data_IF_741345613262
#
_entry.id   IF_741345613262
#
_cell.length_a   1.000
_cell.length_b   1.000
_cell.length_c   1.000
_cell.angle_alpha   90.00
_cell.angle_beta   90.00
_cell.angle_gamma   90.00
#
_symmetry.space_group_name_H-M   'P 1'
#
loop_
_entity.id
_entity.type
_entity.pdbx_description
1 polymer ?
#
# COMPACT_ATOMS: atom_id res chain seq x y z
N UNK A 1 20.54 15.63 3.43
CA UNK A 1 19.07 15.84 2.81
C UNK A 1 18.38 14.91 3.48
N UNK A 2 17.13 15.52 3.23
CA UNK A 2 16.17 14.80 4.29
C UNK A 2 15.22 14.22 3.79
N UNK A 3 14.45 13.05 4.06
CA UNK A 3 13.85 12.31 3.05
C UNK A 3 12.46 12.86 2.28
N UNK A 4 11.73 12.74 0.87
CA UNK A 4 10.21 13.67 0.92
C UNK A 4 9.70 12.94 1.79
N UNK A 5 9.43 11.41 2.08
CA UNK A 5 8.80 11.09 3.12
C UNK A 5 8.92 11.82 4.48
N UNK A 6 9.76 11.83 4.96
CA UNK A 6 9.79 13.01 6.43
C UNK A 6 8.86 14.09 6.01
N UNK A 7 9.17 14.94 4.71
CA UNK A 7 8.84 16.04 4.66
C UNK A 7 7.25 16.42 4.72
N UNK A 8 6.77 14.50 4.17
CA UNK A 8 5.44 14.65 3.49
C UNK A 8 4.76 14.29 5.48
N UNK A 9 5.26 13.45 6.14
CA UNK A 9 5.06 13.12 7.77
C UNK A 9 5.15 14.50 8.25
N UNK A 10 6.00 15.07 7.80
CA UNK A 10 6.43 17.13 9.02
C UNK A 10 4.90 17.95 8.60
N UNK A 11 4.77 17.99 6.89
CA UNK A 11 3.72 18.89 6.56
C UNK A 11 2.12 18.61 6.69
N UNK A 12 1.94 17.23 6.88
CA UNK A 12 0.39 16.83 7.24
C UNK A 12 -0.24 17.14 6.36
N UNK A 13 -0.02 17.47 5.07
CA UNK A 13 -1.24 17.57 4.28
C UNK A 13 -2.11 16.29 3.85
N UNK A 14 -3.60 16.25 3.69
CA UNK A 14 -4.27 14.95 4.00
C UNK A 14 -4.22 14.61 2.66
N UNK A 15 -4.34 15.42 1.64
CA UNK A 15 -4.40 14.61 0.22
C UNK A 15 -3.00 13.50 -0.31
N UNK A 16 -1.92 14.60 0.29
CA UNK A 16 -0.83 13.71 0.07
C UNK A 16 -0.64 12.57 0.97
N UNK A 17 -0.80 12.38 2.06
CA UNK A 17 -1.51 11.60 3.39
C UNK A 17 -1.74 10.18 2.30
N UNK A 18 -3.24 10.87 2.31
CA UNK A 18 -4.38 9.31 1.57
C UNK A 18 -3.67 9.25 0.07
N UNK A 19 -2.94 9.70 -1.02
CA UNK A 19 -1.88 8.85 -2.07
C UNK A 19 -0.96 8.54 -1.82
N UNK A 20 -0.22 8.63 -1.17
CA UNK A 20 1.11 7.74 -0.50
C UNK A 20 0.86 6.99 0.57
N UNK A 21 0.12 7.25 1.36
CA UNK A 21 -0.33 6.30 2.32
C UNK A 21 -1.46 5.14 2.45
N UNK A 22 -2.45 5.67 1.80
CA UNK A 22 -3.62 5.21 2.12
C UNK A 22 -4.48 5.67 3.16
N UNK A 23 -4.24 6.14 4.21
CA UNK A 23 -4.72 7.00 5.13
C UNK A 23 -4.30 8.56 5.38
N UNK A 24 -5.92 9.37 5.89
CA UNK A 24 -5.69 10.69 6.52
C UNK A 24 -4.59 10.52 7.63
N UNK A 25 -4.32 11.98 7.84
CA UNK A 25 -3.09 11.94 9.35
C UNK A 25 -3.44 11.43 10.22
N UNK A 26 -4.73 11.60 10.77
CA UNK A 26 -5.48 11.24 12.06
C UNK A 26 -5.41 9.96 12.25
N UNK A 27 -6.08 8.87 10.89
CA UNK A 27 -6.00 7.66 10.93
C UNK A 27 -4.49 7.20 10.81
N UNK A 28 -3.80 7.70 10.27
CA UNK A 28 -1.80 7.43 10.33
C UNK A 28 -1.78 7.21 12.27
N UNK A 29 -1.63 8.75 12.78
CA UNK A 29 -1.55 8.99 14.08
C UNK A 29 -2.25 8.03 15.18
N UNK A 30 -3.01 7.58 14.77
CA UNK A 30 -4.01 6.70 15.37
C UNK A 30 -3.06 4.62 15.50
N UNK A 31 -2.81 4.62 13.74
CA UNK A 31 -2.44 3.50 13.99
C UNK A 31 -0.98 3.33 14.25
N UNK A 32 0.17 4.57 14.68
CA UNK A 32 0.86 5.20 14.71
C UNK A 32 1.18 4.89 16.47
N UNK A 33 0.29 5.09 16.58
CA UNK A 33 0.15 4.80 18.13
C UNK A 33 0.54 3.04 18.72
N UNK A 34 -0.42 2.43 18.23
CA UNK A 34 0.14 0.78 18.35
C UNK A 34 0.92 0.35 17.87
N UNK A 35 1.42 0.79 16.44
CA UNK A 35 2.84 0.20 16.05
C UNK A 35 3.93 0.71 16.99
N UNK A 36 4.33 1.83 17.39
CA UNK A 36 5.14 2.14 18.11
C UNK A 36 5.33 1.16 19.59
N UNK A 37 3.87 0.79 20.15
CA UNK A 37 4.04 -0.45 21.34
C UNK A 37 5.10 -1.43 20.91
N UNK A 38 4.99 -2.16 19.58
CA UNK A 38 5.73 -2.72 19.29
C UNK A 38 7.04 -2.62 18.38
N UNK A 39 7.05 -1.76 17.87
CA UNK A 39 8.38 -1.30 17.25
C UNK A 39 9.59 -1.34 18.40
N UNK A 40 11.04 -1.91 18.08
CA UNK A 40 11.62 -1.80 18.89
C UNK A 40 12.53 -0.36 19.08
N UNK A 41 12.66 0.16 20.59
CA UNK A 41 13.16 1.44 20.90
C UNK A 41 14.51 1.29 20.63
N UNK A 42 15.08 2.30 19.87
CA UNK A 42 16.79 2.34 19.80
C UNK A 42 17.34 2.23 21.16
N UNK A 43 18.06 0.90 20.81
CA UNK A 43 19.27 0.72 22.09
C UNK A 43 20.66 1.27 21.31
N UNK A 44 20.43 2.65 21.94
CA UNK A 44 22.12 2.75 21.28
C UNK A 44 23.41 1.90 21.33
N UNK A 45 24.12 1.75 20.60
CA UNK A 45 25.33 2.03 20.13
C UNK A 45 25.73 1.05 18.88
N UNK A 46 26.20 1.85 17.89
CA UNK A 46 27.19 0.89 16.82
C UNK A 46 26.19 0.35 15.92
N UNK A 47 24.98 0.08 15.85
CA UNK A 47 24.06 -0.09 14.56
C UNK A 47 23.59 0.82 13.42
N UNK A 48 23.69 0.51 12.43
CA UNK A 48 23.01 1.19 11.05
C UNK A 48 22.04 2.19 11.98
N UNK A 49 21.70 3.49 11.28
CA UNK A 49 20.92 4.70 11.63
C UNK A 49 19.25 3.85 11.36
N UNK A 50 18.49 3.25 12.17
CA UNK A 50 17.24 2.48 11.71
C UNK A 50 15.81 3.63 11.93
N UNK A 51 14.91 3.60 10.94
CA UNK A 51 14.03 4.03 10.72
C UNK A 51 13.31 4.56 12.15
N UNK A 52 13.12 5.74 12.56
CA UNK A 52 11.94 5.76 13.36
C UNK A 52 10.49 4.91 13.25
N UNK A 53 9.40 4.91 14.22
CA UNK A 53 8.44 4.16 13.89
C UNK A 53 7.75 5.00 12.99
N UNK A 54 7.51 5.88 12.99
CA UNK A 54 6.81 7.05 11.95
C UNK A 54 7.07 6.73 10.27
N UNK A 55 8.55 6.70 10.55
CA UNK A 55 8.93 6.39 9.11
C UNK A 55 9.12 5.16 8.67
N UNK A 56 9.20 4.10 9.13
CA UNK A 56 8.88 2.84 9.18
C UNK A 56 7.22 2.26 8.63
N UNK A 57 6.35 3.25 9.55
CA UNK A 57 5.17 2.89 9.22
C UNK A 57 4.78 3.68 7.95
N UNK A 58 4.92 4.56 7.58
CA UNK A 58 4.97 5.32 6.73
C UNK A 58 5.33 4.45 5.27
N UNK A 59 6.66 3.35 5.61
CA UNK A 59 7.08 2.56 4.24
C UNK A 59 6.22 1.21 4.24
N UNK A 60 5.39 0.94 5.33
CA UNK A 60 4.84 -0.05 5.57
C UNK A 60 3.44 0.21 4.75
N UNK A 61 2.85 1.26 4.82
CA UNK A 61 1.43 1.07 3.76
C UNK A 61 1.83 1.87 3.22
N UNK A 62 3.29 2.67 2.38
CA UNK A 62 3.05 2.59 1.35
C UNK A 62 3.52 1.34 0.73
N UNK A 63 4.66 0.31 1.05
CA UNK A 63 4.03 -0.78 -0.12
C UNK A 63 3.08 -1.58 -0.26
N UNK A 64 2.32 -1.41 1.17
CA UNK A 64 0.17 -2.41 1.13
C UNK A 64 -0.30 -1.63 -0.13
N UNK A 65 -0.47 -0.22 0.24
CA UNK A 65 -0.94 0.68 -0.87
C UNK A 65 -0.43 0.75 -2.37
N UNK A 66 0.25 0.73 -2.74
CA UNK A 66 1.05 0.93 -4.24
C UNK A 66 1.62 -0.33 -4.62
N UNK A 67 1.81 -0.77 -5.57
CA UNK A 67 2.99 -1.29 -6.30
C UNK A 67 3.70 0.18 -6.76
N UNK A 68 4.66 -0.21 -6.14
CA UNK A 68 6.15 0.74 -5.91
C UNK A 68 7.13 0.03 -6.19
N UNK A 69 7.99 0.08 -7.17
CA UNK A 69 9.48 -0.50 -7.41
C UNK A 69 10.22 0.18 -5.92
N UNK A 70 11.35 -0.88 -5.32
CA UNK A 70 12.00 -0.73 -4.33
C UNK A 70 13.12 0.46 -4.62
N UNK A 71 13.48 0.19 -5.66
CA UNK A 71 14.66 1.33 -6.29
C UNK A 71 13.74 2.52 -5.85
N UNK A 72 12.38 3.13 -6.06
CA UNK A 72 11.75 4.08 -5.67
C UNK A 72 11.60 4.25 -4.48
N UNK A 73 11.38 2.99 -3.56
CA UNK A 73 10.99 3.45 -2.06
C UNK A 73 12.71 3.45 -1.46
N UNK A 74 13.67 3.29 -2.18
CA UNK A 74 15.11 3.66 -1.87
C UNK A 74 15.31 4.93 -1.62
N UNK A 75 15.16 5.84 -2.80
CA UNK A 75 15.22 6.87 -3.02
C UNK A 75 13.85 7.58 -2.21
N UNK A 76 12.96 7.79 -2.08
CA UNK A 76 11.58 8.51 -1.28
C UNK A 76 12.17 8.62 0.16
N UNK A 77 12.50 7.72 0.85
CA UNK A 77 13.24 7.02 2.08
C UNK A 77 14.54 7.50 2.33
N UNK A 78 15.34 7.82 1.28
CA UNK A 78 16.78 8.14 1.23
C UNK A 78 17.45 6.76 1.75
N UNK A 79 17.10 5.62 2.06
CA UNK A 79 17.90 4.58 2.43
C UNK A 79 18.30 3.41 1.30
N UNK A 80 19.20 2.05 1.67
CA UNK A 80 19.12 1.23 0.87
C UNK A 80 18.27 0.51 0.97
N UNK A 81 18.50 -0.79 -0.46
CA UNK A 81 17.37 -1.61 -0.55
C UNK A 81 17.50 -2.61 0.78
N UNK A 82 18.95 -2.77 1.60
CA UNK A 82 18.58 -3.84 2.74
C UNK A 82 17.90 -3.13 3.42
N UNK A 83 17.94 -1.99 3.96
CA UNK A 83 17.42 -1.00 4.97
C UNK A 83 15.22 -1.49 4.83
N UNK A 84 15.67 -0.71 3.46
CA UNK A 84 14.15 -1.17 3.16
C UNK A 84 13.11 -2.56 3.21
N UNK A 85 13.85 -3.10 2.73
CA UNK A 85 13.46 -4.94 3.16
C UNK A 85 12.99 -5.23 4.32
N UNK A 86 14.44 -5.22 5.36
CA UNK A 86 14.47 -5.30 7.08
C UNK A 86 13.03 -4.36 7.60
N UNK A 87 13.00 -3.18 6.81
CA UNK A 87 12.16 -2.05 8.04
C UNK A 87 10.66 -2.70 7.64
N UNK A 88 10.52 -2.59 6.50
CA UNK A 88 9.58 -3.32 5.77
C UNK A 88 8.81 -4.73 6.58
N UNK A 89 9.54 -5.44 6.13
CA UNK A 89 9.40 -7.03 6.55
C UNK A 89 8.94 -6.79 8.32
N UNK A 90 9.76 -6.26 9.35
CA UNK A 90 9.90 -6.40 10.44
C UNK A 90 8.20 -4.97 11.01
N UNK A 91 8.33 -4.08 9.92
CA UNK A 91 6.93 -3.32 10.36
C UNK A 91 5.27 -4.67 9.61
N UNK A 92 5.63 -5.39 8.70
CA UNK A 92 4.28 -6.44 8.52
C UNK A 92 4.19 -7.67 9.64
N UNK A 93 5.70 -7.35 10.09
CA UNK A 93 5.40 -9.04 11.32
C UNK A 93 4.93 -8.18 12.92
N UNK A 94 4.65 -6.70 12.67
CA UNK A 94 4.05 -5.74 13.58
C UNK A 94 2.81 -5.81 13.44
N UNK A 95 2.69 -5.42 12.36
CA UNK A 95 0.64 -5.70 11.91
C UNK A 95 0.48 -6.41 12.25
N UNK A 96 1.08 -7.84 11.52
CA UNK A 96 0.17 -9.19 12.55
C UNK A 96 -0.29 -9.80 13.49
N UNK A 97 1.12 -8.88 14.00
CA UNK A 97 0.57 -9.18 15.86
C UNK A 97 -0.27 -8.04 16.26
N UNK A 98 -0.31 -6.80 15.93
CA UNK A 98 -1.67 -6.09 16.30
C UNK A 98 -3.16 -6.38 16.09
N UNK A 99 -2.59 -7.22 14.57
CA UNK A 99 -3.93 -7.61 14.51
C UNK A 99 -4.02 -9.28 15.16
N UNK A 100 -3.59 -9.90 15.27
CA UNK A 100 -3.66 -10.69 16.15
C UNK A 100 -3.96 -10.83 17.67
N UNK A 101 -3.41 -9.42 18.27
CA UNK A 101 -3.75 -9.14 19.38
C UNK A 101 -5.39 -8.73 19.83
N UNK A 102 -5.71 -8.22 18.74
CA UNK A 102 -6.79 -7.10 18.96
C UNK A 102 -7.57 -7.82 17.35
N UNK A 103 -8.11 -9.15 17.20
CA UNK A 103 -8.94 -9.26 16.61
C UNK A 103 -10.07 -9.39 16.19
N UNK A 104 -11.16 -8.49 17.35
CA UNK A 104 -12.08 -7.71 17.22
C UNK A 104 -12.26 -5.92 17.11
N UNK A 105 -11.37 -5.57 17.07
CA UNK A 105 -10.80 -4.07 17.47
C UNK A 105 -11.80 -3.41 16.16
N UNK A 106 -12.58 -2.53 16.60
CA UNK A 106 -13.48 -1.55 15.14
C UNK A 106 -13.08 -0.63 14.42
N UNK A 107 -11.57 -1.09 14.89
CA UNK A 107 -10.76 -0.01 13.99
C UNK A 107 -10.42 -0.57 12.56
N UNK A 108 -10.20 -1.70 12.58
CA UNK A 108 -9.88 -2.53 11.28
C UNK A 108 -11.19 -3.77 10.97
N UNK A 109 -11.34 -4.21 9.52
CA UNK A 109 -12.11 -5.34 9.35
C UNK A 109 -11.61 -5.79 8.08
N UNK A 110 -11.67 -6.96 7.89
CA UNK A 110 -11.40 -7.83 6.52
C UNK A 110 -12.98 -8.29 6.22
N UNK A 111 -13.74 -7.95 5.39
CA UNK A 111 -15.05 -7.96 4.94
C UNK A 111 -14.69 -7.44 3.45
N UNK A 112 -15.41 -8.31 2.59
CA UNK A 112 -16.20 -8.24 1.56
C UNK A 112 -17.01 -7.08 1.54
N UNK A 113 -17.26 -6.24 0.69
CA UNK A 113 -18.38 -5.15 -0.05
C UNK A 113 -19.30 -5.93 0.30
N UNK A 114 -20.64 -5.21 0.42
CA UNK A 114 -21.90 -5.35 0.17
C UNK A 114 -22.46 -4.93 -1.05
N UNK A 115 -23.22 -5.42 -1.61
CA UNK A 115 -24.02 -5.32 -2.90
C UNK A 115 -23.73 -3.84 -3.57
N UNK A 116 -24.37 -3.27 -2.39
CA UNK A 116 -24.66 -1.58 -2.81
C UNK A 116 -23.19 -0.95 -2.22
N UNK A 117 -22.19 -1.37 -1.68
CA UNK A 117 -20.92 -0.70 -1.77
C UNK A 117 -20.05 -1.01 -3.26
N UNK A 118 -20.32 -2.19 -3.80
CA UNK A 118 -19.56 -2.50 -4.79
C UNK A 118 -20.29 -1.88 -6.09
N UNK A 119 -21.63 -1.56 -6.26
CA UNK A 119 -22.16 -0.66 -7.38
C UNK A 119 -21.57 1.01 -7.19
N UNK A 120 -21.07 1.36 -5.76
CA UNK A 120 -20.29 2.41 -5.89
C UNK A 120 -19.26 2.66 -6.12
N UNK A 121 -18.45 1.14 -5.96
CA UNK A 121 -17.26 0.99 -6.03
C UNK A 121 -16.87 1.06 -7.40
N UNK A 122 -17.92 0.36 -8.63
CA UNK A 122 -17.83 0.25 -9.72
C UNK A 122 -18.31 1.62 -10.71
N UNK A 123 -19.14 2.05 -10.13
CA UNK A 123 -19.15 3.64 -10.42
C UNK A 123 -18.44 4.59 -10.20
N UNK A 124 -17.58 4.55 -9.14
CA UNK A 124 -16.18 5.38 -9.12
C UNK A 124 -14.81 4.56 -10.16
N UNK A 125 -14.68 3.48 -10.23
CA UNK A 125 -13.57 2.94 -11.21
C UNK A 125 -14.34 3.18 -12.43
N UNK A 126 -15.52 3.19 -13.07
CA UNK A 126 -15.57 3.58 -14.77
C UNK A 126 -15.41 5.58 -14.57
N UNK A 127 -15.43 5.93 -13.44
CA UNK A 127 -15.24 7.64 -13.71
C UNK A 127 -14.46 7.65 -14.09
N UNK A 128 -13.37 6.59 -13.24
CA UNK A 128 -12.09 7.68 -13.70
C UNK A 128 -11.38 6.55 -14.87
N UNK A 129 -12.09 5.69 -15.51
CA UNK A 129 -11.74 5.21 -16.59
C UNK A 129 -11.38 6.21 -18.03
N UNK A 130 -10.35 6.57 -18.61
CA UNK A 130 -10.25 7.33 -19.84
C UNK A 130 -10.55 6.62 -20.91
N UNK A 131 -10.72 5.38 -21.13
CA UNK A 131 -10.57 5.13 -22.09
C UNK A 131 -12.09 4.42 -22.77
N UNK A 132 -13.36 4.73 -23.78
CA UNK A 132 -13.99 4.43 -23.97
C UNK A 132 -14.46 2.17 -23.96
N UNK A 133 -13.06 1.65 -24.46
CA UNK A 133 -12.97 0.51 -24.62
C UNK A 133 -13.03 -0.30 -23.17
N UNK A 134 -12.14 0.20 -22.02
CA UNK A 134 -11.87 -0.07 -20.51
C UNK A 134 -13.39 -0.14 -20.03
N UNK A 135 -14.12 1.11 -20.18
CA UNK A 135 -15.05 1.17 -19.49
C UNK A 135 -16.60 0.10 -19.76
N UNK A 136 -16.29 -0.69 -20.51
CA UNK A 136 -16.80 -1.77 -21.11
C UNK A 136 -16.59 -3.15 -20.39
N UNK A 137 -15.33 -3.11 -20.19
CA UNK A 137 -14.43 -4.59 -19.88
C UNK A 137 -14.55 -4.44 -18.15
N UNK A 138 -15.27 -3.21 -17.71
CA UNK A 138 -14.57 -2.82 -16.82
C UNK A 138 -15.89 -2.62 -15.87
N UNK A 139 -17.02 -2.59 -16.43
CA UNK A 139 -18.74 -2.39 -15.65
C UNK A 139 -19.21 -3.68 -15.12
N UNK A 140 -19.35 -3.34 -13.91
CA UNK A 140 -19.66 -4.62 -12.64
C UNK A 140 -18.19 -4.61 -11.82
N UNK A 141 -16.73 -4.40 -12.13
CA UNK A 141 -15.52 -4.26 -11.21
C UNK A 141 -15.85 -3.59 -10.38
N UNK A 142 -15.77 -4.03 -9.36
CA UNK A 142 -15.80 -3.21 -7.97
C UNK A 142 -14.61 -2.99 -6.85
N UNK A 143 -13.54 -3.44 -7.73
CA UNK A 143 -12.30 -3.75 -6.67
C UNK A 143 -10.97 -4.56 -7.95
N UNK A 144 -9.74 -3.98 -7.42
CA UNK A 144 -9.09 -5.22 -8.08
C UNK A 144 -7.97 -6.03 -7.02
N UNK A 145 -7.90 -7.14 -7.13
CA UNK A 145 -7.53 -8.08 -5.89
C UNK A 145 -5.91 -8.28 -6.83
N UNK A 146 -5.10 -7.31 -6.55
CA UNK A 146 -3.47 -7.61 -6.84
C UNK A 146 -2.76 -8.53 -6.12
N UNK A 147 -3.23 -9.97 -6.11
CA UNK A 147 -3.09 -11.08 -5.07
C UNK A 147 -1.68 -12.10 -6.00
N UNK A 148 -0.33 -11.36 -5.80
CA UNK A 148 0.69 -12.51 -6.45
C UNK A 148 0.45 -12.78 -7.81
N UNK A 149 1.60 -12.40 -8.65
CA UNK A 149 1.53 -12.93 -10.03
C UNK A 149 2.17 -13.96 -10.25
N UNK A 150 0.59 -14.77 -10.46
CA UNK A 150 0.75 -16.27 -11.01
C UNK A 150 0.17 -16.32 -12.29
N UNK A 151 1.27 -16.79 -13.44
CA UNK A 151 1.08 -17.09 -14.45
C UNK A 151 -0.88 -17.53 -14.98
N UNK A 152 -1.16 -16.18 -15.22
CA UNK A 152 -3.09 -16.45 -14.94
C UNK A 152 -2.62 -17.06 -17.03
N UNK A 153 -3.35 -18.21 -17.14
CA UNK A 153 -4.39 -18.35 -18.44
C UNK A 153 -4.33 -17.39 -19.43
N UNK A 154 -3.43 -17.58 -20.22
CA UNK A 154 -3.75 -16.47 -21.38
C UNK A 154 -5.39 -16.72 -21.96
N UNK A 155 -6.04 -15.61 -21.93
CA UNK A 155 -7.96 -15.50 -22.33
C UNK A 155 -7.90 -15.67 -23.65
N UNK A 156 -8.72 -16.67 -24.05
CA UNK A 156 -8.87 -16.39 -25.89
C UNK A 156 -9.36 -14.83 -26.11
N UNK A 157 -10.08 -14.28 -25.47
CA UNK A 157 -10.36 -13.07 -25.11
C UNK A 157 -9.94 -11.74 -25.80
N UNK A 158 -8.82 -11.07 -26.80
CA UNK A 158 -8.12 -10.47 -26.68
C UNK A 158 -8.63 -9.05 -25.89
N UNK A 159 -9.98 -8.46 -25.98
CA UNK A 159 -10.53 -7.43 -24.76
C UNK A 159 -10.39 -7.82 -23.13
N UNK A 160 -10.45 -8.98 -22.59
CA UNK A 160 -9.80 -9.28 -21.81
C UNK A 160 -9.01 -9.44 -21.29
N UNK A 161 -7.78 -9.84 -21.73
CA UNK A 161 -6.48 -10.08 -21.85
C UNK A 161 -6.27 -8.76 -21.76
N UNK A 162 -6.10 -7.44 -22.56
CA UNK A 162 -5.86 -6.51 -22.26
C UNK A 162 -6.07 -5.63 -21.09
N UNK A 163 -7.74 -6.02 -20.40
CA UNK A 163 -7.78 -5.36 -19.16
C UNK A 163 -7.00 -6.11 -18.13
N UNK A 164 -6.70 -7.15 -18.14
CA UNK A 164 -5.76 -7.80 -17.28
C UNK A 164 -4.43 -7.49 -17.67
N UNK A 165 -3.89 -6.85 -18.51
CA UNK A 165 -2.47 -6.45 -18.99
C UNK A 165 -1.64 -5.65 -18.31
N UNK A 166 -0.77 -5.90 -16.87
CA UNK A 166 -0.47 -5.60 -16.23
C UNK A 166 0.85 -4.74 -17.16
N UNK A 167 1.11 -4.46 -18.16
CA UNK A 167 2.33 -3.68 -18.91
C UNK A 167 3.54 -4.68 -18.83
N UNK A 168 4.03 -6.19 -18.76
CA UNK A 168 5.19 -6.39 -19.07
C UNK A 168 5.03 -6.92 -20.71
N UNK A 169 5.66 -6.27 -20.96
CA UNK A 169 6.81 -7.12 -22.34
C UNK A 169 7.65 -8.25 -21.99
N UNK A 170 6.97 -9.54 -22.42
CA UNK A 170 8.25 -10.17 -22.66
C UNK A 170 9.46 -10.21 -23.97
N UNK A 171 10.53 -10.09 -23.59
CA UNK A 171 11.32 -10.20 -24.51
C UNK A 171 10.97 -11.52 -25.33
N UNK A 172 10.82 -11.21 -26.41
CA UNK A 172 10.70 -12.70 -27.48
C UNK A 172 12.09 -13.38 -27.63
#
# INVERSE_FOLDING_TARGET
MQSSIRFILDMREASAFIVHSGFDPESFDSLLGLFKEHYPVDADTGSPRKFAADMALALVLMYLHKKIKQEILCVMFGATAVTINRTKNLGLDIFKTIFQDNPNDHRWRIAWPKVQEMKVFNDMILSNTMFENETRVLHGVFGFTDCLDVPIETPEDDLEQNAYYDGYLEPA
#
